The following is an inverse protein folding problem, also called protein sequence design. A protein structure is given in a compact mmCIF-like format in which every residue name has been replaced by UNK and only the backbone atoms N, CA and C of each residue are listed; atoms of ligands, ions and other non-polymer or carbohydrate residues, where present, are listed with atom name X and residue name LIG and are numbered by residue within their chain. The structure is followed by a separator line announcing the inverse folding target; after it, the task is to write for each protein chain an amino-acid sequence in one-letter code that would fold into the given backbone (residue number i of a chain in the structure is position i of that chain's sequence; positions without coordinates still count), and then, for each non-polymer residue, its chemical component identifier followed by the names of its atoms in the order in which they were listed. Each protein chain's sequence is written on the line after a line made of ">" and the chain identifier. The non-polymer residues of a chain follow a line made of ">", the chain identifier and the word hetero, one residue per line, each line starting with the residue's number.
data_IF_005456970212
#
_entry.id   IF_005456970212
#
_cell.length_a   1.000
_cell.length_b   1.000
_cell.length_c   1.000
_cell.angle_alpha   90.00
_cell.angle_beta   90.00
_cell.angle_gamma   90.00
#
_symmetry.space_group_name_H-M   'P 1'
#
loop_
_entity.id
_entity.type
_entity.pdbx_description
1 polymer ?
#
# COMPACT_ATOMS: atom_id res chain seq x y z
N UNK A 1 -11.20 20.14 10.28
CA UNK A 1 -9.91 20.20 11.56
C UNK A 1 -8.73 19.93 10.54
N UNK A 2 -7.95 21.22 10.43
CA UNK A 2 -6.48 21.23 9.48
C UNK A 2 -5.26 20.24 10.67
N UNK A 3 -5.27 19.44 10.41
CA UNK A 3 -4.25 18.54 10.82
C UNK A 3 -2.91 19.03 11.26
N UNK A 4 -2.41 19.76 12.07
CA UNK A 4 -0.98 20.05 12.20
C UNK A 4 0.03 19.00 12.83
N UNK A 5 0.30 19.09 11.36
CA UNK A 5 1.51 18.50 11.62
C UNK A 5 2.23 16.30 12.05
N UNK A 6 1.56 15.94 11.91
CA UNK A 6 1.72 14.47 11.66
C UNK A 6 2.86 13.96 11.27
N UNK A 7 3.74 14.23 11.92
CA UNK A 7 5.47 13.29 11.86
C UNK A 7 5.12 12.26 10.82
N UNK A 8 5.67 12.28 9.75
CA UNK A 8 5.51 10.71 8.81
C UNK A 8 6.64 9.93 9.45
N UNK A 9 7.72 10.42 10.01
CA UNK A 9 8.62 9.66 10.50
C UNK A 9 8.41 8.69 11.54
N UNK A 10 8.14 9.35 12.46
CA UNK A 10 7.43 9.20 13.81
C UNK A 10 5.93 8.08 13.27
N UNK A 11 5.50 8.46 13.13
CA UNK A 11 3.94 7.70 12.43
C UNK A 11 4.24 6.06 11.70
N UNK A 12 5.50 6.58 10.77
CA UNK A 12 5.57 4.87 10.27
C UNK A 12 6.47 4.04 11.55
N UNK A 13 7.41 4.91 11.89
CA UNK A 13 8.19 4.20 13.41
C UNK A 13 7.38 3.54 14.38
N UNK A 14 5.93 4.07 14.95
CA UNK A 14 5.48 3.57 15.41
C UNK A 14 4.67 1.90 14.68
N UNK A 15 4.78 2.30 13.48
CA UNK A 15 4.47 0.57 12.91
C UNK A 15 5.29 0.39 12.99
N UNK A 16 6.60 0.39 13.16
CA UNK A 16 7.53 -0.31 13.11
C UNK A 16 8.42 -0.44 11.15
N UNK A 17 8.13 0.54 10.70
CA UNK A 17 8.25 1.10 8.95
C UNK A 17 9.07 2.29 8.84
N UNK A 18 10.37 2.03 8.69
CA UNK A 18 11.54 3.08 8.51
C UNK A 18 11.00 4.16 6.96
N UNK A 19 11.27 5.51 7.63
CA UNK A 19 11.39 6.62 5.87
C UNK A 19 12.63 6.46 5.95
N UNK A 20 13.12 6.21 4.63
CA UNK A 20 14.35 6.59 4.00
C UNK A 20 14.36 7.90 2.54
N UNK A 21 15.90 8.36 2.65
CA UNK A 21 15.72 9.36 1.62
C UNK A 21 15.66 8.70 0.48
N UNK A 22 15.12 8.67 -0.81
CA UNK A 22 15.31 8.02 -2.29
C UNK A 22 16.58 7.62 -2.81
N UNK A 23 17.23 8.42 -2.65
CA UNK A 23 19.36 8.23 -2.65
C UNK A 23 19.79 6.69 -2.22
N UNK A 24 18.93 6.55 -1.23
CA UNK A 24 19.57 5.63 -0.02
C UNK A 24 18.69 3.99 -0.47
N UNK A 25 18.10 4.51 -1.85
CA UNK A 25 17.54 2.75 -2.38
C UNK A 25 17.76 1.67 -2.77
N UNK A 26 17.57 0.67 -2.42
CA UNK A 26 18.48 -1.01 -2.50
C UNK A 26 17.23 -1.63 -3.49
N UNK A 27 17.64 -2.49 -3.87
CA UNK A 27 16.74 -3.83 -4.17
C UNK A 27 17.90 -5.13 -4.38
N UNK A 28 17.41 -6.06 -4.21
CA UNK A 28 16.13 -5.79 -3.27
C UNK A 28 16.01 -5.07 -2.22
N UNK A 29 14.70 -4.38 -2.21
CA UNK A 29 14.23 -3.60 -0.84
C UNK A 29 14.12 -4.18 0.45
N UNK A 30 14.61 -3.80 1.49
CA UNK A 30 14.94 -4.14 2.72
C UNK A 30 13.55 -4.08 3.51
N UNK A 31 12.81 -5.22 4.43
CA UNK A 31 11.79 -6.06 4.64
C UNK A 31 11.33 -4.22 5.32
N UNK A 32 9.90 -3.77 5.72
CA UNK A 32 9.42 -2.54 6.35
C UNK A 32 10.31 -1.10 6.27
N UNK A 33 10.81 -0.76 4.85
CA UNK A 33 11.63 0.53 4.22
C UNK A 33 10.45 1.13 3.08
N UNK A 34 10.22 2.39 3.66
CA UNK A 34 9.72 3.19 2.69
C UNK A 34 10.73 4.05 2.30
N UNK A 35 11.27 4.09 0.69
CA UNK A 35 12.32 5.32 0.30
C UNK A 35 11.12 6.16 -0.39
N UNK A 36 11.20 7.46 0.55
CA UNK A 36 10.77 8.84 0.12
C UNK A 36 9.20 8.94 0.78
N UNK A 37 9.15 9.91 1.70
CA UNK A 37 7.98 9.77 2.50
C UNK A 37 6.74 10.84 1.79
N UNK A 38 6.98 10.94 1.25
CA UNK A 38 6.00 12.13 0.24
C UNK A 38 4.62 11.89 0.24
N UNK A 39 4.29 10.01 -0.57
CA UNK A 39 3.03 9.48 -1.05
C UNK A 39 2.28 9.41 0.88
N UNK A 40 3.30 8.97 1.75
CA UNK A 40 2.82 8.49 2.96
C UNK A 40 1.74 10.24 3.81
N UNK A 41 3.19 11.23 3.48
CA UNK A 41 2.83 12.59 4.04
C UNK A 41 1.48 13.11 3.01
N UNK A 42 0.72 12.84 2.29
CA UNK A 42 0.05 13.24 1.24
C UNK A 42 -1.21 12.33 1.81
N UNK A 43 -0.87 10.77 1.85
CA UNK A 43 -1.83 10.33 2.43
C UNK A 43 -2.68 10.57 4.00
N UNK A 44 -1.43 10.53 4.89
CA UNK A 44 -2.04 11.27 6.36
C UNK A 44 -2.65 12.18 6.37
N UNK A 45 -2.34 13.32 5.21
CA UNK A 45 -3.34 14.86 5.21
C UNK A 45 -4.50 14.29 4.77
N UNK A 46 -4.79 13.80 3.48
CA UNK A 46 -5.90 13.57 2.87
C UNK A 46 -7.20 12.09 3.94
N UNK A 47 -6.49 11.42 3.93
CA UNK A 47 -7.36 9.99 4.51
C UNK A 47 -7.06 9.65 6.09
N UNK A 48 -6.30 10.50 6.76
CA UNK A 48 -5.94 10.50 7.69
C UNK A 48 -4.87 9.09 8.46
N UNK A 49 -4.96 9.21 9.60
CA UNK A 49 -3.38 8.52 10.32
C UNK A 49 -4.27 7.11 10.29
N UNK A 50 -5.51 6.83 10.69
CA UNK A 50 -6.40 5.37 10.78
C UNK A 50 -6.05 4.81 9.38
N UNK A 51 -6.59 5.08 8.06
CA UNK A 51 -6.67 4.93 7.10
C UNK A 51 -5.44 4.63 6.57
N UNK A 52 -4.22 5.54 6.61
CA UNK A 52 -3.07 5.17 6.31
C UNK A 52 -2.17 4.10 7.23
N UNK A 53 -2.53 4.33 8.40
CA UNK A 53 -1.58 2.66 8.89
C UNK A 53 -2.67 1.67 9.16
N UNK A 54 -3.67 1.48 8.36
CA UNK A 54 -4.45 0.25 7.50
C UNK A 54 -3.85 0.04 6.61
N UNK A 55 -3.35 0.84 5.69
CA UNK A 55 -2.96 0.44 4.10
C UNK A 55 -1.37 0.31 4.85
N UNK A 56 -0.70 0.73 5.40
CA UNK A 56 0.56 0.54 5.71
C UNK A 56 0.69 -1.57 6.63
N UNK A 57 -0.40 -1.75 7.44
CA UNK A 57 -0.40 -2.83 8.34
C UNK A 57 -0.89 -3.98 6.78
N UNK A 58 -1.68 -3.72 5.96
CA UNK A 58 -2.14 -4.84 5.18
C UNK A 58 -0.70 -4.78 4.23
N UNK A 59 0.18 -3.91 3.62
CA UNK A 59 1.46 -4.10 2.91
C UNK A 59 2.27 -5.21 3.77
N UNK A 60 2.49 -4.49 5.26
CA UNK A 60 2.97 -5.07 6.07
C UNK A 60 3.27 -6.78 5.91
N UNK A 61 1.55 -7.11 6.25
CA UNK A 61 1.41 -8.50 6.58
C UNK A 61 1.47 -8.88 5.08
N UNK A 62 0.74 -8.55 4.04
CA UNK A 62 1.08 -9.49 2.49
C UNK A 62 2.85 -9.22 2.33
N UNK A 63 3.82 -8.38 2.00
CA UNK A 63 5.19 -8.81 2.01
C UNK A 63 5.66 -7.19 2.14
N UNK A 64 6.34 -7.53 3.38
CA UNK A 64 6.93 -6.42 4.19
C UNK A 64 8.00 -5.48 3.14
N UNK A 65 8.64 -6.20 1.85
CA UNK A 65 9.41 -5.39 1.61
C UNK A 65 9.09 -4.69 0.37
N UNK A 66 7.11 -4.69 0.02
CA UNK A 66 6.36 -4.07 -1.46
C UNK A 66 5.96 -3.11 -0.94
N UNK A 67 7.22 -1.76 -0.61
CA UNK A 67 6.73 -0.49 0.01
C UNK A 67 6.88 0.48 -0.64
N UNK A 68 6.52 0.39 -1.95
CA UNK A 68 6.31 0.74 -3.36
C UNK A 68 5.33 1.85 -3.47
N UNK A 69 5.41 3.23 -4.55
CA UNK A 69 4.81 4.20 -4.64
C UNK A 69 3.25 3.46 -5.30
N UNK A 70 3.15 2.75 -6.08
CA UNK A 70 2.27 2.08 -6.67
C UNK A 70 1.48 1.02 -5.63
N UNK A 71 1.87 0.26 -4.99
CA UNK A 71 1.57 -0.50 -4.06
C UNK A 71 0.70 0.12 -3.34
N UNK A 72 1.48 1.58 -2.52
CA UNK A 72 0.75 1.97 -1.08
C UNK A 72 -0.66 2.76 -1.94
N UNK A 73 -0.68 3.29 -3.23
CA UNK A 73 -2.03 3.74 -3.87
C UNK A 73 -2.68 2.30 -4.35
N UNK A 74 -2.16 1.74 -4.80
CA UNK A 74 -3.05 0.56 -5.10
C UNK A 74 -4.05 -0.01 -3.63
N UNK A 75 -3.56 -0.50 -2.41
CA UNK A 75 -3.71 -1.00 -1.48
C UNK A 75 -5.01 0.31 -0.59
N UNK A 76 -4.38 1.48 -1.16
CA UNK A 76 -5.28 2.62 -0.63
C UNK A 76 -6.89 2.67 -1.45
N UNK A 77 -6.53 2.21 -2.60
CA UNK A 77 -7.84 2.30 -3.40
C UNK A 77 -8.36 1.48 -2.98
N UNK A 78 -7.97 -0.18 -2.97
CA UNK A 78 -8.82 -0.62 -2.85
C UNK A 78 -9.62 -0.74 -1.19
N UNK A 79 -8.81 -0.68 -0.10
CA UNK A 79 -9.61 -0.27 1.01
C UNK A 79 -10.51 0.93 1.47
N UNK A 80 -10.56 2.07 0.42
CA UNK A 80 -11.38 2.92 0.33
C UNK A 80 -12.92 2.64 -0.30
N UNK A 81 -12.36 1.62 -1.12
CA UNK A 81 -13.90 1.03 -1.69
C UNK A 81 -14.74 -0.34 -1.35
N UNK A 82 -13.53 -1.06 -0.74
CA UNK A 82 -14.00 -2.40 -0.39
C UNK A 82 -13.78 -2.40 1.25
N UNK A 83 -12.93 -1.54 1.41
CA UNK A 83 -12.51 -1.79 3.01
C UNK A 83 -13.41 -1.85 4.37
N UNK A 84 -14.77 -1.44 4.24
CA UNK A 84 -15.71 -1.14 4.69
C UNK A 84 -16.47 -2.68 4.55
N UNK A 85 -16.62 -2.99 3.47
CA UNK A 85 -17.45 -4.18 3.38
C UNK A 85 -16.84 -5.94 4.00
N UNK A 86 -15.33 -5.66 3.64
CA UNK A 86 -14.67 -6.50 4.75
C UNK A 86 -14.54 -6.82 6.04
N UNK A 87 -15.40 -6.36 6.62
CA UNK A 87 -15.39 -5.69 8.12
C UNK A 87 -14.78 -4.84 8.63
N UNK A 88 -14.35 -5.42 9.85
CA UNK A 88 -13.06 -4.90 10.44
C UNK A 88 -11.54 -4.39 9.81
N UNK A 89 -10.58 -3.65 10.85
CA UNK A 89 -9.75 -3.42 10.63
C UNK A 89 -8.68 -4.97 10.31
N UNK A 90 -8.85 -5.63 11.17
CA UNK A 90 -8.70 -7.19 11.45
C UNK A 90 -8.54 -7.98 10.25
N UNK A 91 -10.11 -7.92 9.93
CA UNK A 91 -10.20 -8.55 8.36
C UNK A 91 -9.50 -8.28 7.27
N UNK A 92 -9.75 -7.09 6.99
CA UNK A 92 -8.59 -6.16 6.12
C UNK A 92 -7.45 -6.83 5.61
N UNK A 93 -6.78 -6.60 7.00
CA UNK A 93 -5.15 -7.07 7.39
C UNK A 93 -5.32 -8.67 6.97
N UNK A 94 -5.95 -9.47 7.83
CA UNK A 94 -5.99 -10.65 7.30
C UNK A 94 -5.93 -11.28 6.20
N UNK A 95 -6.80 -10.72 5.57
CA UNK A 95 -7.37 -10.60 3.67
C UNK A 95 -5.99 -10.45 2.89
N UNK A 96 -5.66 -9.45 3.10
CA UNK A 96 -3.99 -9.35 2.88
C UNK A 96 -2.57 -9.96 2.72
N UNK A 97 -2.65 -10.70 4.42
CA UNK A 97 -2.07 -11.62 4.07
C UNK A 97 -1.73 -13.05 3.96
N UNK A 98 -2.85 -13.08 2.93
CA UNK A 98 -3.10 -14.65 2.32
C UNK A 98 -2.29 -13.76 0.51
N UNK A 99 -1.86 -12.48 0.78
CA UNK A 99 -1.78 -11.98 -1.11
C UNK A 99 -0.05 -12.38 -1.09
N UNK A 100 0.33 -12.49 -1.96
CA UNK A 100 1.79 -11.98 -2.39
C UNK A 100 1.54 -10.98 -3.46
N UNK A 101 1.74 -9.78 -2.78
CA UNK A 101 1.96 -8.47 -3.34
C UNK A 101 2.96 -7.76 -4.14
N UNK A 102 4.15 -8.74 -3.95
CA UNK A 102 5.28 -8.66 -4.95
C UNK A 102 5.11 -9.28 -5.80
N UNK A 103 4.59 -10.50 -5.63
CA UNK A 103 4.23 -10.99 -7.30
C UNK A 103 3.22 -10.30 -7.99
N UNK A 104 1.83 -9.75 -7.10
CA UNK A 104 0.88 -9.15 -7.93
C UNK A 104 1.54 -7.95 -8.59
N UNK A 105 2.28 -7.35 -7.86
CA UNK A 105 3.05 -5.88 -8.71
C UNK A 105 3.99 -6.45 -9.63
N UNK A 106 4.43 -7.35 -9.99
CA UNK A 106 5.63 -7.67 -11.14
C UNK A 106 4.23 -7.91 -12.29
N UNK A 107 3.12 -8.95 -11.91
CA UNK A 107 2.15 -9.02 -13.11
C UNK A 107 1.66 -8.03 -13.46
N UNK A 108 0.98 -7.00 -12.71
CA UNK A 108 0.66 -5.55 -12.79
C UNK A 108 1.37 -4.31 -13.44
N UNK A 109 3.12 -4.40 -13.44
CA UNK A 109 3.86 -3.79 -14.38
C UNK A 109 4.48 -4.19 -15.29
N UNK A 110 3.92 -5.73 -15.46
CA UNK A 110 4.07 -6.11 -16.75
C UNK A 110 2.98 -5.86 -17.89
N UNK A 111 1.64 -5.82 -17.32
CA UNK A 111 0.48 -5.32 -18.01
C UNK A 111 0.11 -4.06 -18.30
N UNK A 112 0.95 -2.90 -17.64
CA UNK A 112 1.12 -1.72 -17.66
C UNK A 112 1.98 -1.16 -18.65
N UNK A 113 3.18 -1.75 -19.81
CA UNK A 113 4.17 -1.24 -20.24
C UNK A 113 3.88 -0.15 -21.38
N UNK A 114 3.83 1.12 -20.85
CA UNK A 114 3.45 2.01 -21.69
C UNK A 114 4.30 3.51 -21.26
N UNK A 115 4.69 4.39 -22.23
CA UNK A 115 5.79 5.11 -21.81
C UNK A 115 4.93 6.57 -20.35
N UNK A 116 4.18 6.40 -21.07
CA UNK A 116 3.45 8.03 -19.93
C UNK A 116 2.18 7.33 -19.15
N UNK A 117 2.24 7.62 -17.69
CA UNK A 117 1.57 7.18 -16.81
C UNK A 117 1.78 5.43 -16.42
N UNK A 118 2.66 5.39 -16.23
CA UNK A 118 3.10 4.30 -16.25
C UNK A 118 2.87 3.43 -14.55
N UNK A 119 3.03 5.10 -13.46
CA UNK A 119 2.70 4.13 -11.81
C UNK A 119 1.31 4.34 -12.09
N UNK A 120 0.50 5.49 -12.35
CA UNK A 120 -1.21 4.82 -12.28
C UNK A 120 -1.63 4.10 -12.85
N UNK A 121 -1.24 3.45 -14.16
CA UNK A 121 -1.97 2.29 -14.96
C UNK A 121 -1.44 1.44 -13.84
N UNK A 122 -0.44 1.07 -13.25
CA UNK A 122 0.50 -0.38 -12.67
C UNK A 122 -0.76 0.07 -11.14
N UNK A 123 -0.81 0.79 -10.73
CA UNK A 123 -1.37 1.06 -9.33
C UNK A 123 -2.65 0.49 -9.35
N UNK A 124 -3.56 1.25 -10.74
CA UNK A 124 -4.74 0.70 -10.86
C UNK A 124 -4.94 -0.86 -11.73
N UNK A 125 -4.24 -1.13 -12.33
CA UNK A 125 -3.84 -2.93 -12.68
C UNK A 125 -3.94 -3.62 -11.34
N UNK A 126 -3.15 -2.73 -10.29
CA UNK A 126 -2.48 -4.03 -9.06
C UNK A 126 -3.79 -3.97 -8.44
N UNK A 127 -4.69 -2.50 -8.30
CA UNK A 127 -6.07 -2.65 -7.45
C UNK A 127 -6.94 -3.61 -7.55
N UNK A 128 -6.85 -3.74 -8.75
CA UNK A 128 -7.98 -4.56 -9.81
C UNK A 128 -7.33 -5.72 -9.47
N UNK A 129 -6.34 -5.72 -9.52
CA UNK A 129 -5.94 -7.65 -9.09
C UNK A 129 -6.49 -7.85 -7.59
N UNK A 130 -5.71 -7.21 -6.65
CA UNK A 130 -6.08 -7.37 -5.23
C UNK A 130 -7.45 -7.28 -4.96
N UNK A 131 -8.33 -6.53 -5.55
CA UNK A 131 -10.05 -6.39 -5.75
C UNK A 131 -10.48 -8.33 -5.81
N UNK A 132 -9.83 -8.51 -7.18
CA UNK A 132 -10.04 -9.88 -7.73
C UNK A 132 -9.79 -11.02 -6.92
N UNK A 133 -8.88 -10.86 -6.16
CA UNK A 133 -7.87 -11.75 -5.03
C UNK A 133 -8.54 -12.03 -4.08
N UNK A 134 -8.88 -11.19 -3.24
CA UNK A 134 -9.67 -10.70 -2.22
C UNK A 134 -11.07 -11.05 -2.17
N UNK A 135 -11.74 -10.52 -3.19
CA UNK A 135 -12.79 -10.95 -3.03
C UNK A 135 -13.62 -11.90 -3.88
N UNK A 136 -12.38 -12.55 -4.85
CA UNK A 136 -13.04 -13.75 -5.22
C UNK A 136 -13.23 -14.97 -4.67
N UNK A 137 -12.22 -15.03 -3.19
CA UNK A 137 -12.00 -15.76 -2.78
C UNK A 137 -13.82 -16.01 -1.92
N UNK A 138 -14.22 -15.06 -1.58
CA UNK A 138 -15.57 -14.89 -1.46
C UNK A 138 -16.90 -15.43 -1.69
N UNK A 139 -16.30 -15.70 -3.02
CA UNK A 139 -17.72 -16.02 -3.82
C UNK A 139 -17.69 -17.69 -4.55
N UNK A 140 -16.59 -18.22 -3.67
CA UNK A 140 -16.41 -19.70 -4.29
C UNK A 140 -16.12 -20.47 -2.55
#
# INVERSE_FOLDING_TARGET
>A
MINRGINTHRFCEGIGIRVMRTRHAREPRPPNVIYGGRIIARMLRRAGPDHTGLVLMCIKASDPACFYGDAIIAVSQFIKVHGTALGGRQVVVQAFARLDLGQLRNRAQRLARADSAAMTKTSAALAVMIAHTILGEEAA
#
